data_IF_089500467913
#
_entry.id   IF_089500467913
#
_cell.length_a   1.000
_cell.length_b   1.000
_cell.length_c   1.000
_cell.angle_alpha   90.00
_cell.angle_beta   90.00
_cell.angle_gamma   90.00
#
_symmetry.space_group_name_H-M   'P 1'
#
loop_
_entity.id
_entity.type
_entity.pdbx_description
1 polymer ?
#
# COMPACT_ATOMS: atom_id res chain seq x y z
N UNK A 1 -49.80 52.32 17.98
CA UNK A 1 -49.11 50.71 18.04
C UNK A 1 -49.01 49.96 16.74
N UNK A 2 -47.32 50.10 16.56
CA UNK A 2 -47.31 48.88 15.90
C UNK A 2 -45.62 48.63 16.09
N UNK A 3 -45.42 47.15 16.68
CA UNK A 3 -44.10 46.64 17.17
C UNK A 3 -43.29 45.81 15.95
N UNK A 4 -41.93 46.22 15.68
CA UNK A 4 -41.47 45.46 14.91
C UNK A 4 -40.81 44.18 15.47
N UNK A 5 -40.56 43.09 14.54
CA UNK A 5 -40.42 41.96 14.99
C UNK A 5 -39.20 42.14 14.77
N UNK A 6 -38.63 42.05 15.76
CA UNK A 6 -36.85 41.42 15.71
C UNK A 6 -36.83 40.08 15.20
N UNK A 7 -35.95 39.90 13.56
CA UNK A 7 -35.67 38.79 13.00
C UNK A 7 -34.96 38.13 13.62
N UNK A 8 -34.32 36.94 14.27
CA UNK A 8 -33.33 36.64 14.85
C UNK A 8 -33.03 35.65 13.65
N UNK A 9 -31.59 35.92 12.98
CA UNK A 9 -30.96 35.21 12.13
C UNK A 9 -30.19 34.11 12.57
N UNK A 10 -30.61 33.01 12.98
CA UNK A 10 -30.21 31.58 13.48
C UNK A 10 -28.95 31.28 12.72
N UNK A 11 -27.48 31.76 12.60
CA UNK A 11 -26.48 31.04 11.67
C UNK A 11 -26.07 29.91 11.95
N UNK A 12 -26.16 28.87 11.51
CA UNK A 12 -26.30 27.53 11.93
C UNK A 12 -24.81 26.85 11.51
N UNK A 13 -23.95 27.08 12.00
CA UNK A 13 -22.36 26.57 10.85
C UNK A 13 -22.81 25.37 11.55
N UNK A 14 -22.79 24.01 10.26
CA UNK A 14 -22.05 22.94 10.23
C UNK A 14 -20.67 22.62 9.99
N UNK A 15 -19.96 22.83 11.51
CA UNK A 15 -18.57 21.54 11.29
C UNK A 15 -18.62 20.55 10.92
N UNK A 16 -18.54 20.24 9.45
CA UNK A 16 -18.49 19.10 8.99
C UNK A 16 -16.97 18.26 9.17
N UNK A 17 -17.31 17.60 10.71
CA UNK A 17 -16.21 16.46 11.26
C UNK A 17 -15.79 15.11 10.23
N UNK A 18 -15.01 15.68 9.02
CA UNK A 18 -14.74 14.35 8.61
C UNK A 18 -14.06 13.30 9.83
N UNK A 19 -15.04 12.28 9.63
CA UNK A 19 -15.18 10.59 10.48
C UNK A 19 -14.28 10.13 9.10
N UNK A 20 -12.67 10.57 9.82
CA UNK A 20 -12.12 9.34 9.71
C UNK A 20 -12.21 8.15 9.79
N UNK A 21 -12.84 7.30 8.59
CA UNK A 21 -13.42 5.99 8.55
C UNK A 21 -12.04 4.97 9.10
N UNK A 22 -13.11 4.14 10.62
CA UNK A 22 -12.23 3.50 11.08
C UNK A 22 -11.26 2.40 9.47
N UNK A 23 -9.63 2.04 9.82
CA UNK A 23 -9.64 1.80 8.40
C UNK A 23 -9.96 0.35 8.97
N UNK A 24 -10.40 -0.50 8.71
CA UNK A 24 -10.88 -2.19 9.10
C UNK A 24 -9.50 -2.66 9.25
N UNK A 25 -9.69 -3.87 10.07
CA UNK A 25 -8.56 -4.75 10.32
C UNK A 25 -7.33 -4.41 8.95
N UNK A 26 -6.42 -4.40 8.97
CA UNK A 26 -5.36 -4.57 7.73
C UNK A 26 -5.81 -6.33 7.11
N UNK A 27 -5.69 -5.49 5.72
CA UNK A 27 -5.68 -7.14 4.72
C UNK A 27 -4.56 -7.76 5.06
N UNK A 28 -4.52 -9.10 4.62
CA UNK A 28 -3.48 -10.37 4.74
C UNK A 28 -3.24 -10.14 3.43
N UNK A 29 -1.88 -10.71 3.21
CA UNK A 29 -1.17 -10.88 1.66
C UNK A 29 -2.41 -11.63 1.08
N UNK A 30 -2.79 -12.47 1.64
CA UNK A 30 -4.07 -13.73 0.62
C UNK A 30 -5.13 -12.93 0.02
N UNK A 31 -5.84 -11.37 1.30
CA UNK A 31 -6.86 -11.16 0.89
C UNK A 31 -6.85 -10.05 -0.53
N UNK A 32 -5.31 -9.29 -0.30
CA UNK A 32 -5.25 -8.50 -1.21
C UNK A 32 -4.86 -9.07 -2.65
N UNK A 33 -4.25 -10.39 -2.56
CA UNK A 33 -4.01 -10.93 -4.09
C UNK A 33 -4.91 -11.75 -4.37
N UNK A 34 -6.06 -11.97 -3.95
CA UNK A 34 -7.37 -12.43 -3.98
C UNK A 34 -8.14 -11.23 -4.57
N UNK A 35 -8.62 -9.87 -3.30
CA UNK A 35 -9.36 -8.73 -3.70
C UNK A 35 -8.61 -8.31 -5.17
N UNK A 36 -7.11 -8.05 -5.21
CA UNK A 36 -6.96 -7.48 -6.66
C UNK A 36 -7.00 -8.41 -7.73
N UNK A 37 -7.37 -9.71 -7.69
CA UNK A 37 -7.51 -10.34 -9.11
C UNK A 37 -9.10 -10.27 -9.52
N UNK A 38 -10.33 -10.48 -8.47
CA UNK A 38 -11.27 -10.24 -8.71
C UNK A 38 -11.72 -8.62 -8.97
N UNK A 39 -10.71 -7.96 -8.54
CA UNK A 39 -11.23 -6.33 -8.59
C UNK A 39 -10.91 -5.48 -9.69
N UNK A 40 -9.65 -6.72 -10.74
CA UNK A 40 -9.03 -6.60 -12.01
C UNK A 40 -9.64 -5.41 -12.97
N UNK A 41 -9.48 -4.38 -13.47
CA UNK A 41 -8.14 -4.08 -13.15
C UNK A 41 -7.97 -2.94 -12.31
N UNK A 42 -8.69 -2.57 -11.73
CA UNK A 42 -9.04 -1.83 -10.84
C UNK A 42 -8.05 -1.63 -9.51
N UNK A 43 -8.06 -2.92 -9.00
CA UNK A 43 -7.45 -3.39 -7.73
C UNK A 43 -8.24 -2.89 -6.50
N UNK A 44 -7.16 -3.56 -5.00
CA UNK A 44 -8.41 -3.22 -4.01
C UNK A 44 -7.34 -2.07 -3.04
N UNK A 45 -7.87 -0.87 -2.67
CA UNK A 45 -7.37 0.33 -1.50
C UNK A 45 -7.37 -0.45 -0.18
N UNK A 46 -6.65 -0.33 0.45
CA UNK A 46 -6.44 -0.64 2.05
C UNK A 46 -5.22 -0.39 2.48
N UNK A 47 -5.07 -1.00 3.98
CA UNK A 47 -4.00 -1.40 4.76
C UNK A 47 -3.58 -2.93 4.65
N UNK A 48 -2.31 -2.60 4.28
CA UNK A 48 -2.39 -4.78 4.29
C UNK A 48 -0.75 -5.24 5.18
N UNK A 49 -1.17 -5.98 6.06
CA UNK A 49 -0.42 -6.12 6.98
C UNK A 49 0.42 -7.78 6.78
N UNK A 50 2.28 -7.68 6.67
CA UNK A 50 2.71 -8.13 5.78
C UNK A 50 3.89 -8.60 6.64
N UNK A 51 4.41 -9.98 6.76
CA UNK A 51 5.75 -10.49 6.96
C UNK A 51 6.81 -10.13 5.62
N UNK A 52 7.69 -9.45 5.82
CA UNK A 52 8.44 -9.12 4.73
C UNK A 52 9.53 -10.78 4.97
N UNK A 53 9.21 -11.39 3.58
CA UNK A 53 10.09 -12.62 3.65
C UNK A 53 11.44 -12.68 2.44
N UNK A 54 11.51 -11.81 1.44
CA UNK A 54 12.36 -11.60 0.88
C UNK A 54 12.36 -10.23 0.16
N UNK A 55 13.42 -9.83 -0.50
CA UNK A 55 13.68 -8.50 -0.86
C UNK A 55 14.35 -8.81 -2.26
N UNK A 56 14.16 -7.29 -3.16
CA UNK A 56 14.87 -7.39 -4.65
C UNK A 56 14.56 -5.83 -4.52
N UNK A 57 15.98 -5.53 -5.41
CA UNK A 57 15.99 -4.51 -6.17
C UNK A 57 16.40 -4.40 -7.84
N UNK A 58 15.70 -3.29 -8.50
CA UNK A 58 15.07 -3.48 -10.10
C UNK A 58 14.92 -1.82 -10.26
N UNK A 59 16.02 -1.25 -11.29
CA UNK A 59 15.84 -0.10 -11.99
C UNK A 59 15.30 0.92 -10.73
N UNK A 60 16.38 0.87 -9.66
CA UNK A 60 16.14 1.78 -8.91
C UNK A 60 15.12 1.77 -7.84
N UNK A 61 14.50 0.80 -7.80
CA UNK A 61 12.76 0.45 -7.25
C UNK A 61 13.11 -0.71 -6.63
N UNK A 62 13.09 -0.49 -5.28
CA UNK A 62 13.17 -2.01 -4.28
C UNK A 62 12.02 -2.67 -3.89
N UNK A 63 11.56 -3.82 -3.49
CA UNK A 63 10.48 -4.96 -3.61
C UNK A 63 11.05 -5.28 -2.58
N UNK A 64 10.03 -5.15 -1.56
CA UNK A 64 9.50 -6.25 -0.82
C UNK A 64 8.35 -7.30 -0.66
N UNK A 65 8.72 -8.61 -0.66
CA UNK A 65 7.98 -9.69 -0.83
C UNK A 65 7.34 -10.28 0.93
N UNK A 66 5.90 -10.65 0.32
CA UNK A 66 5.71 -11.35 1.08
C UNK A 66 5.74 -12.78 1.31
N UNK A 67 6.32 -13.35 0.27
CA UNK A 67 7.06 -14.94 -0.04
C UNK A 67 8.16 -15.14 -0.43
N UNK A 68 8.85 -15.70 -0.22
CA UNK A 68 10.60 -16.46 -0.02
C UNK A 68 10.40 -16.11 -1.89
N UNK A 69 9.87 -16.59 -2.43
CA UNK A 69 9.49 -16.17 -4.14
C UNK A 69 8.67 -15.52 -4.80
N UNK A 70 9.02 -14.30 -4.96
CA UNK A 70 8.46 -13.18 -5.33
C UNK A 70 7.44 -13.60 -6.93
N UNK A 71 7.82 -14.72 -7.17
CA UNK A 71 6.33 -15.31 -8.43
C UNK A 71 6.15 -16.17 -7.75
N UNK A 72 5.45 -16.35 -6.25
CA UNK A 72 4.96 -17.70 -5.71
C UNK A 72 3.21 -16.67 -5.73
N UNK A 73 2.44 -17.10 -6.43
CA UNK A 73 0.91 -16.49 -6.52
C UNK A 73 0.37 -15.88 -5.68
N UNK A 74 0.74 -16.14 -4.17
CA UNK A 74 0.48 -15.64 -2.92
C UNK A 74 1.19 -14.38 -2.62
N UNK A 75 2.24 -14.14 -3.66
CA UNK A 75 3.28 -13.28 -2.73
C UNK A 75 2.43 -11.97 -3.23
N UNK A 76 2.64 -10.79 -2.27
CA UNK A 76 2.35 -9.45 -1.91
C UNK A 76 3.57 -8.89 -2.58
N UNK A 77 3.91 -7.84 -3.64
CA UNK A 77 4.94 -7.13 -3.69
C UNK A 77 4.79 -5.78 -3.15
N UNK A 78 5.51 -5.41 -2.47
CA UNK A 78 5.58 -3.88 -2.49
C UNK A 78 6.92 -3.45 -2.91
N UNK A 79 6.34 -2.49 -3.75
CA UNK A 79 6.95 -1.36 -4.94
C UNK A 79 7.87 0.09 -4.41
N UNK A 80 8.62 0.04 -4.00
CA UNK A 80 9.38 1.68 -3.01
C UNK A 80 9.67 1.81 -4.38
N UNK A 81 8.80 3.09 -4.95
CA UNK A 81 9.86 4.08 -5.77
C UNK A 81 10.73 4.81 -5.59
N UNK A 82 11.72 4.94 -6.54
CA UNK A 82 13.01 5.47 -5.79
C UNK A 82 12.75 7.11 -5.07
N UNK A 83 12.13 7.68 -5.45
CA UNK A 83 11.20 8.73 -4.42
C UNK A 83 11.41 8.94 -2.94
N UNK A 84 10.54 7.73 -2.71
CA UNK A 84 10.13 7.15 -1.68
C UNK A 84 11.53 6.50 -0.25
N UNK A 85 12.27 6.42 -1.06
CA UNK A 85 13.69 5.69 -0.38
C UNK A 85 14.43 6.85 0.39
N UNK A 86 14.76 7.67 0.57
CA UNK A 86 15.41 8.82 1.34
C UNK A 86 14.40 9.21 2.33
N UNK A 87 12.84 8.93 1.99
CA UNK A 87 11.98 9.41 3.05
C UNK A 87 12.15 8.49 4.15
N UNK A 88 12.00 6.95 3.63
CA UNK A 88 12.59 5.86 4.19
C UNK A 88 13.14 5.21 5.37
N UNK A 89 14.80 5.98 4.62
CA UNK A 89 16.02 5.87 5.11
C UNK A 89 15.60 6.88 6.31
N UNK A 90 15.63 8.34 5.93
CA UNK A 90 15.17 9.68 7.27
C UNK A 90 14.69 8.72 8.05
N UNK A 91 13.49 8.20 7.89
CA UNK A 91 12.64 7.66 8.76
C UNK A 91 12.78 6.19 9.82
N UNK A 92 13.33 5.12 8.72
CA UNK A 92 13.89 4.03 9.57
C UNK A 92 15.66 3.91 10.12
N UNK A 93 16.04 5.16 9.23
CA UNK A 93 17.98 4.87 9.77
C UNK A 93 18.60 4.37 9.13
N UNK A 94 17.87 3.52 8.30
CA UNK A 94 18.84 2.51 7.61
C UNK A 94 17.92 2.16 5.57
N UNK A 95 19.11 1.62 5.03
CA UNK A 95 18.71 1.47 3.71
C UNK A 95 17.53 0.17 3.65
N UNK A 96 16.44 0.60 3.07
CA UNK A 96 14.94 -0.21 3.18
C UNK A 96 15.26 -1.88 2.92
N UNK A 97 15.38 -1.81 1.76
CA UNK A 97 16.16 -3.28 1.25
C UNK A 97 16.58 -4.04 2.32
N UNK A 98 17.47 -3.48 3.72
CA UNK A 98 17.79 -4.12 4.46
C UNK A 98 16.80 -4.56 5.84
N UNK A 99 16.24 -3.18 5.83
CA UNK A 99 15.92 -2.78 6.83
C UNK A 99 14.58 -3.61 7.27
N UNK A 100 13.53 -3.76 6.24
CA UNK A 100 12.59 -4.49 6.63
C UNK A 100 12.31 -5.72 6.40
N UNK A 101 13.68 -6.60 6.10
CA UNK A 101 13.62 -8.19 5.43
C UNK A 101 13.13 -8.79 7.70
N UNK A 102 12.28 -9.67 7.33
CA UNK A 102 12.09 -10.10 8.54
C UNK A 102 11.46 -9.40 9.49
N UNK A 103 10.79 -7.91 9.03
CA UNK A 103 10.04 -7.22 9.92
C UNK A 103 8.48 -7.32 9.08
N UNK A 104 7.97 -7.51 10.10
CA UNK A 104 6.39 -6.71 10.06
C UNK A 104 5.58 -5.94 9.86
N UNK A 105 5.37 -5.16 8.39
CA UNK A 105 4.81 -3.69 8.35
C UNK A 105 3.52 -3.55 7.79
N UNK A 106 2.73 -2.43 8.05
CA UNK A 106 1.47 -2.36 7.50
C UNK A 106 1.77 -1.30 6.75
N UNK A 107 1.40 -1.44 5.46
CA UNK A 107 1.22 -0.66 3.83
C UNK A 107 0.06 -0.18 3.84
N UNK A 108 0.01 1.12 3.50
CA UNK A 108 -1.09 1.77 2.90
C UNK A 108 -0.73 2.24 1.53
N UNK A 109 -2.18 1.65 0.59
CA UNK A 109 -1.94 1.86 -0.63
C UNK A 109 -2.93 0.98 -1.84
N UNK A 110 -2.79 1.06 -2.68
CA UNK A 110 -3.56 0.05 -3.75
C UNK A 110 -2.96 -1.72 -4.00
N UNK A 111 -4.08 -2.59 -3.83
CA UNK A 111 -3.16 -3.44 -4.41
C UNK A 111 -3.79 -4.07 -6.01
N UNK A 112 -2.76 -4.12 -6.87
CA UNK A 112 -3.28 -4.22 -7.69
C UNK A 112 -2.67 -5.52 -9.01
N UNK A 113 -3.15 -6.17 -9.55
CA UNK A 113 -2.98 -7.01 -10.56
C UNK A 113 -1.89 -6.57 -11.64
N UNK A 114 -0.78 -6.74 -11.75
CA UNK A 114 0.18 -6.84 -13.02
C UNK A 114 0.50 -7.97 -13.36
N UNK A 115 0.12 -7.87 -15.22
CA UNK A 115 0.64 -8.76 -15.74
C UNK A 115 2.15 -8.84 -16.23
N UNK A 116 2.86 -9.62 -15.59
CA UNK A 116 4.15 -9.95 -15.91
C UNK A 116 4.70 -10.91 -17.64
N UNK A 117 5.75 -10.00 -18.40
CA UNK A 117 5.83 -10.67 -19.55
C UNK A 117 7.12 -11.48 -19.23
N UNK A 118 7.24 -12.95 -19.83
CA UNK A 118 8.41 -13.49 -19.84
C UNK A 118 9.74 -12.78 -20.75
N UNK A 119 10.54 -12.88 -20.71
CA UNK A 119 11.05 -12.08 -21.96
C UNK A 119 12.11 -13.56 -22.37
N UNK A 120 12.86 -13.24 -23.45
CA UNK A 120 13.53 -14.64 -23.90
C UNK A 120 14.75 -13.64 -24.92
N UNK A 121 15.96 -13.60 -24.29
CA UNK A 121 17.24 -12.47 -24.69
C UNK A 121 16.53 -10.91 -25.00
N UNK A 122 16.04 -10.85 -24.00
CA UNK A 122 15.48 -9.04 -23.95
C UNK A 122 14.60 -8.89 -24.49
N UNK A 123 13.88 -10.05 -25.29
CA UNK A 123 12.91 -9.96 -26.25
C UNK A 123 11.33 -10.05 -25.51
N UNK A 124 10.10 -9.92 -25.51
CA UNK A 124 8.59 -10.03 -24.82
C UNK A 124 8.57 -11.40 -25.32
N UNK A 125 8.05 -12.86 -24.87
CA UNK A 125 7.44 -13.90 -25.42
C UNK A 125 5.65 -13.61 -25.34
N UNK A 126 5.07 -14.78 -25.90
CA UNK A 126 3.91 -14.81 -25.52
C UNK A 126 3.03 -15.01 -24.11
N UNK A 127 4.58 -15.92 -23.30
CA UNK A 127 4.18 -16.17 -21.92
C UNK A 127 4.22 -15.37 -21.09
N UNK A 128 3.31 -15.46 -20.13
CA UNK A 128 3.14 -14.11 -18.89
C UNK A 128 2.62 -15.04 -17.60
N UNK A 129 3.22 -14.25 -16.60
CA UNK A 129 2.32 -14.55 -15.01
C UNK A 129 1.75 -13.14 -14.62
N UNK A 130 1.26 -13.64 -13.56
CA UNK A 130 0.76 -12.38 -13.00
C UNK A 130 1.11 -12.42 -11.66
N UNK A 131 1.06 -10.97 -11.34
CA UNK A 131 1.74 -10.61 -10.20
C UNK A 131 0.39 -9.80 -8.99
N UNK A 132 0.74 -9.58 -7.62
CA UNK A 132 -0.03 -8.44 -6.88
C UNK A 132 0.73 -7.20 -6.13
N UNK A 133 0.77 -6.30 -6.83
CA UNK A 133 1.99 -4.94 -6.33
C UNK A 133 0.90 -4.09 -5.81
N UNK A 134 1.81 -3.50 -4.45
CA UNK A 134 1.22 -2.22 -3.85
C UNK A 134 2.33 -1.03 -3.96
N UNK A 135 2.23 -0.04 -4.50
CA UNK A 135 2.89 0.72 -4.86
C UNK A 135 2.98 1.80 -3.68
N UNK A 136 4.16 2.40 -3.29
CA UNK A 136 4.32 3.13 -2.13
C UNK A 136 5.81 4.46 -2.89
N UNK A 137 5.21 5.52 -2.76
CA UNK A 137 5.97 6.51 -3.06
C UNK A 137 6.35 7.62 -2.00
N UNK A 138 6.01 7.23 -1.20
CA UNK A 138 5.91 7.92 0.49
C UNK A 138 6.24 6.96 1.57
N UNK A 139 7.12 7.79 2.72
CA UNK A 139 7.45 6.88 3.65
C UNK A 139 6.66 6.95 4.52
N UNK A 140 5.04 7.62 4.41
CA UNK A 140 3.93 7.84 5.34
C UNK A 140 3.01 6.74 5.04
N UNK A 141 3.40 5.68 4.05
CA UNK A 141 2.62 4.82 3.47
C UNK A 141 2.90 3.59 4.61
N UNK A 142 4.27 3.36 4.79
CA UNK A 142 4.48 1.80 5.76
C UNK A 142 4.71 2.39 7.48
N UNK A 143 4.28 1.75 8.31
CA UNK A 143 4.89 1.69 9.61
C UNK A 143 4.99 0.64 10.29
N UNK A 144 5.82 0.07 10.83
CA UNK A 144 6.16 -1.28 11.47
C UNK A 144 5.15 -1.56 12.54
N UNK A 145 4.32 -2.97 12.72
CA UNK A 145 3.91 -3.42 13.34
C UNK A 145 4.73 -3.80 14.49
N UNK A 146 4.42 -3.30 15.84
CA UNK A 146 5.27 -3.50 16.78
C UNK A 146 4.79 -4.54 16.96
N UNK A 147 5.80 -5.42 18.09
CA UNK A 147 5.49 -6.95 18.45
C UNK A 147 4.05 -6.33 20.27
N UNK A 148 2.96 -7.04 20.13
CA UNK A 148 2.53 -6.89 21.08
C UNK A 148 3.15 -7.41 22.30
N UNK A 149 3.63 -6.62 23.45
CA UNK A 149 3.66 -6.83 24.96
C UNK A 149 3.47 -7.70 25.40
#
# INVERSE_FOLDING_TARGET
MRRPLIAAVLIATLGSAAIAADPGLPMTPREAVFGAADAAPQGVAGVFRLSIKATGHQDGHVYLNSEADYRDQRNLSIDLCPVALPGLIKKFGSDPERFFLGKDIDVRGVAERVKIIFLAYGVPTEKYYYQTHVVVCSADQITLVQPQS
#
